data_IF_097402152548
#
_entry.id   IF_097402152548
#
_cell.length_a   1.000
_cell.length_b   1.000
_cell.length_c   1.000
_cell.angle_alpha   90.00
_cell.angle_beta   90.00
_cell.angle_gamma   90.00
#
_symmetry.space_group_name_H-M   'P 1'
#
loop_
_entity.id
_entity.type
_entity.pdbx_description
1 polymer ?
#
# COMPACT_ATOMS: atom_id res chain seq x y z
N UNK A 1 6.76 -10.22 -12.07
CA UNK A 1 5.89 -9.66 -11.39
C UNK A 1 5.26 -10.44 -10.33
N UNK A 2 5.17 -10.35 -8.76
CA UNK A 2 4.41 -10.62 -8.18
C UNK A 2 3.84 -10.03 -7.13
N UNK A 3 2.62 -10.92 -6.97
CA UNK A 3 1.87 -10.06 -5.57
C UNK A 3 1.50 -8.78 -6.03
N UNK A 4 0.90 -8.16 -7.20
CA UNK A 4 0.42 -6.49 -7.25
C UNK A 4 -0.92 -6.09 -5.99
N UNK A 5 -0.35 -5.06 -5.38
CA UNK A 5 -1.40 -4.61 -4.84
C UNK A 5 -2.09 -3.52 -4.97
N UNK A 6 -0.85 -2.44 -5.49
CA UNK A 6 -0.54 -0.74 -5.59
C UNK A 6 -0.45 -0.73 -7.01
N UNK A 7 -0.74 1.01 -7.98
CA UNK A 7 -0.93 0.96 -9.24
C UNK A 7 -0.79 2.50 -8.91
N UNK A 8 -0.27 3.06 -10.19
CA UNK A 8 -0.11 4.16 -10.52
C UNK A 8 0.20 4.52 -12.24
N UNK A 9 -0.16 5.67 -12.97
CA UNK A 9 -0.01 5.97 -13.60
C UNK A 9 1.06 7.41 -13.67
N UNK A 10 2.02 7.32 -14.69
CA UNK A 10 3.17 8.37 -14.98
C UNK A 10 2.50 9.38 -16.09
N UNK A 11 2.89 10.61 -15.99
CA UNK A 11 2.36 11.62 -16.78
C UNK A 11 2.92 10.97 -18.18
N UNK A 12 3.96 10.32 -17.94
CA UNK A 12 4.47 9.33 -19.23
C UNK A 12 3.28 8.84 -20.25
N UNK A 13 2.35 8.27 -19.97
CA UNK A 13 1.20 7.43 -20.44
C UNK A 13 1.95 5.58 -19.61
N UNK A 14 3.19 6.53 -18.62
CA UNK A 14 3.12 4.15 -18.26
C UNK A 14 2.55 3.70 -17.39
N UNK A 15 2.75 2.72 -17.29
CA UNK A 15 1.84 1.64 -15.78
C UNK A 15 3.04 1.41 -15.25
N UNK A 16 2.78 1.62 -13.49
CA UNK A 16 3.63 1.15 -12.46
C UNK A 16 2.33 0.45 -11.82
N UNK A 17 3.20 -1.25 -11.63
CA UNK A 17 2.57 -1.98 -10.67
C UNK A 17 3.21 -2.13 -9.48
N UNK A 18 2.91 -2.00 -8.45
CA UNK A 18 3.86 -2.71 -6.53
C UNK A 18 3.77 -4.05 -6.33
N UNK A 19 5.08 -4.52 -6.50
CA UNK A 19 4.96 -5.58 -5.91
C UNK A 19 4.85 -5.87 -4.38
N UNK A 20 4.24 -6.64 -3.41
CA UNK A 20 3.72 -6.46 -2.43
C UNK A 20 4.35 -7.92 -1.32
N UNK A 21 3.10 -8.81 -1.14
CA UNK A 21 3.38 -9.74 -0.58
C UNK A 21 3.91 -11.00 -1.45
N UNK A 22 5.13 -10.50 -1.71
CA UNK A 22 6.17 -11.37 -2.36
C UNK A 22 6.84 -12.66 -1.42
N UNK A 23 6.96 -12.67 -0.05
CA UNK A 23 7.01 -13.02 0.76
C UNK A 23 6.58 -14.73 0.78
N UNK A 24 5.36 -14.61 0.35
CA UNK A 24 4.28 -15.26 0.38
C UNK A 24 4.83 -16.34 -0.57
N UNK A 25 5.38 -16.20 -1.64
CA UNK A 25 6.24 -17.00 -2.90
C UNK A 25 7.00 -18.04 -2.37
N UNK A 26 7.86 -17.41 -1.56
CA UNK A 26 8.79 -18.13 -0.50
C UNK A 26 9.07 -18.90 0.79
N UNK A 27 9.45 -19.73 0.76
CA UNK A 27 9.61 -20.96 1.44
C UNK A 27 10.96 -21.96 1.35
N UNK A 28 11.03 -22.77 2.40
CA UNK A 28 12.23 -24.36 2.29
C UNK A 28 11.76 -24.85 3.16
N UNK A 29 12.37 -26.43 2.82
CA UNK A 29 12.02 -27.84 3.23
C UNK A 29 13.11 -27.90 4.32
N UNK A 30 14.31 -27.26 4.26
CA UNK A 30 15.78 -27.17 4.79
C UNK A 30 15.07 -27.36 6.38
N UNK A 31 15.48 -28.10 7.28
CA UNK A 31 15.60 -28.36 8.52
C UNK A 31 16.55 -27.35 9.12
N UNK A 32 18.02 -27.04 8.55
CA UNK A 32 18.83 -26.39 8.91
C UNK A 32 19.03 -25.07 8.30
N UNK A 33 17.90 -24.51 7.46
CA UNK A 33 17.98 -23.19 7.46
C UNK A 33 17.13 -22.52 8.52
N UNK A 34 18.56 -21.46 8.97
CA UNK A 34 17.71 -20.14 9.76
C UNK A 34 17.75 -19.25 9.25
N UNK A 35 16.66 -17.89 9.42
CA UNK A 35 16.36 -16.52 9.44
C UNK A 35 17.33 -15.77 10.06
N UNK A 36 18.14 -14.81 9.19
CA UNK A 36 18.53 -13.65 9.87
C UNK A 36 17.76 -12.76 9.89
N UNK A 37 18.13 -11.41 10.32
CA UNK A 37 17.53 -10.13 10.57
C UNK A 37 16.96 -9.71 9.52
N UNK A 38 17.36 -9.89 8.18
CA UNK A 38 16.64 -9.24 6.68
C UNK A 38 15.43 -9.71 6.41
N UNK A 39 15.55 -11.85 6.66
CA UNK A 39 14.87 -12.44 6.45
C UNK A 39 13.51 -12.01 7.31
N UNK A 40 13.44 -12.32 8.88
CA UNK A 40 12.36 -11.60 9.86
C UNK A 40 12.24 -10.54 9.33
N UNK A 41 12.91 -9.25 9.13
CA UNK A 41 12.04 -7.81 8.66
C UNK A 41 11.45 -8.04 7.40
N UNK A 42 12.14 -8.46 6.62
CA UNK A 42 10.91 -8.88 5.19
C UNK A 42 9.79 -9.66 4.93
N UNK A 43 9.45 -10.22 6.09
CA UNK A 43 8.53 -11.57 6.54
C UNK A 43 8.79 -12.59 5.64
N UNK A 44 10.02 -13.36 5.55
CA UNK A 44 10.72 -14.51 5.10
C UNK A 44 10.36 -15.74 6.36
N UNK A 45 9.87 -16.20 5.80
CA UNK A 45 9.60 -17.97 6.84
C UNK A 45 10.16 -19.03 6.14
N UNK A 46 9.95 -20.03 6.65
CA UNK A 46 10.62 -21.45 6.20
C UNK A 46 9.33 -21.94 5.53
N UNK A 47 8.27 -21.81 6.15
CA UNK A 47 6.48 -22.34 5.98
C UNK A 47 5.60 -21.56 4.71
N UNK A 48 6.53 -20.38 4.37
CA UNK A 48 5.88 -19.28 3.50
C UNK A 48 4.88 -19.31 3.90
N UNK A 49 3.67 -18.53 2.83
CA UNK A 49 2.46 -18.13 3.42
C UNK A 49 1.40 -18.88 2.41
N UNK A 50 1.12 -20.28 2.19
CA UNK A 50 0.75 -20.38 1.54
C UNK A 50 0.38 -21.01 -0.24
N UNK A 51 2.21 -20.64 -0.96
CA UNK A 51 2.04 -20.31 -1.93
C UNK A 51 3.66 -21.36 -1.76
N UNK A 52 3.06 -23.09 -2.07
CA UNK A 52 4.14 -24.10 -2.01
C UNK A 52 5.41 -24.14 -2.92
N UNK A 53 5.96 -23.08 -3.42
CA UNK A 53 6.35 -23.13 -4.87
C UNK A 53 7.86 -23.20 -4.74
N UNK A 54 8.75 -23.19 -3.69
CA UNK A 54 9.47 -23.87 -2.88
C UNK A 54 9.82 -25.22 -3.37
N UNK A 55 9.36 -26.41 -3.11
CA UNK A 55 9.31 -27.33 -3.24
C UNK A 55 9.30 -28.06 -4.83
N UNK A 56 8.91 -26.82 -6.26
CA UNK A 56 9.03 -27.23 -7.07
C UNK A 56 9.84 -26.20 -7.64
N UNK A 57 10.44 -24.89 -7.68
CA UNK A 57 11.14 -24.29 -8.19
C UNK A 57 12.20 -23.48 -7.33
N UNK A 58 13.31 -23.85 -7.65
CA UNK A 58 14.83 -23.84 -6.61
C UNK A 58 14.80 -21.95 -6.27
N UNK A 59 14.34 -21.24 -7.32
CA UNK A 59 14.22 -20.17 -7.36
C UNK A 59 13.71 -18.97 -5.99
N UNK A 60 12.62 -20.23 -5.34
CA UNK A 60 11.89 -19.77 -4.57
C UNK A 60 12.31 -20.28 -3.31
N UNK A 61 13.24 -21.24 -3.12
CA UNK A 61 13.58 -22.36 -1.89
C UNK A 61 14.41 -21.17 -1.09
N UNK A 62 14.39 -20.81 -0.05
CA UNK A 62 15.15 -20.11 0.78
C UNK A 62 16.71 -20.70 1.15
N UNK A 63 17.03 -22.14 1.52
CA UNK A 63 17.87 -23.28 1.05
C UNK A 63 18.66 -22.94 0.13
N UNK A 64 18.37 -22.35 -0.91
CA UNK A 64 18.75 -22.90 -2.87
C UNK A 64 19.76 -21.75 -2.94
N UNK A 65 21.02 -22.06 -3.70
CA UNK A 65 21.70 -20.93 -3.71
C UNK A 65 21.53 -20.30 -5.28
N UNK A 66 20.31 -20.39 -5.61
CA UNK A 66 19.28 -19.72 -6.72
C UNK A 66 18.04 -18.53 -6.01
N UNK A 67 18.11 -18.67 -4.99
CA UNK A 67 16.66 -17.93 -4.16
C UNK A 67 17.09 -16.65 -3.91
N UNK A 68 16.83 -15.39 -5.07
CA UNK A 68 17.19 -13.73 -4.54
C UNK A 68 15.77 -13.32 -4.52
N UNK A 69 15.16 -13.18 -3.36
CA UNK A 69 14.14 -12.28 -2.73
C UNK A 69 14.13 -11.28 -3.11
N UNK A 70 15.30 -10.47 -2.90
CA UNK A 70 15.86 -9.06 -2.99
C UNK A 70 15.53 -8.64 -3.99
N UNK A 71 15.68 -9.58 -5.12
CA UNK A 71 15.21 -9.32 -6.45
C UNK A 71 13.47 -8.74 -6.81
N UNK A 72 12.53 -8.87 -5.36
CA UNK A 72 11.38 -8.56 -5.64
C UNK A 72 11.17 -7.55 -4.31
N UNK A 73 10.25 -6.90 -4.77
CA UNK A 73 9.21 -5.77 -3.59
C UNK A 73 9.65 -4.95 -4.34
N UNK A 74 9.58 -4.31 -5.51
CA UNK A 74 9.99 -3.29 -5.84
C UNK A 74 8.51 -3.11 -7.35
N UNK A 75 8.43 -1.44 -7.04
CA UNK A 75 7.63 -1.07 -8.06
C UNK A 75 8.14 -1.07 -10.01
N UNK A 76 7.16 -1.92 -10.50
CA UNK A 76 7.73 -2.42 -12.09
C UNK A 76 7.25 -1.13 -12.75
N UNK A 77 7.90 -0.24 -13.75
CA UNK A 77 6.85 0.09 -14.98
C UNK A 77 6.86 -0.63 -16.26
N UNK A 78 5.71 -0.63 -16.78
CA UNK A 78 5.41 -1.15 -17.63
C UNK A 78 4.75 -0.24 -18.98
N UNK A 79 5.04 -0.04 -19.88
CA UNK A 79 4.88 0.56 -21.46
C UNK A 79 4.05 -0.13 -21.96
N UNK A 80 2.29 0.02 -21.38
CA UNK A 80 0.83 -0.49 -22.13
C UNK A 80 0.86 -0.13 -23.49
N UNK A 81 1.32 0.71 -24.28
CA UNK A 81 1.50 1.35 -25.36
C UNK A 81 2.49 0.20 -26.44
N UNK A 82 3.37 -0.44 -25.95
CA UNK A 82 4.72 -1.47 -26.61
C UNK A 82 4.56 -2.12 -26.23
N UNK A 83 4.19 -3.70 -26.47
CA UNK A 83 3.99 -5.08 -25.81
C UNK A 83 5.44 -5.84 -25.78
N UNK A 84 6.65 -4.54 -26.73
CA UNK A 84 8.19 -5.66 -26.77
C UNK A 84 8.63 -4.90 -25.45
N UNK A 85 8.02 -3.51 -25.09
CA UNK A 85 8.89 -3.15 -23.75
C UNK A 85 9.30 -3.94 -22.91
N UNK A 86 10.35 -4.15 -22.51
CA UNK A 86 10.78 -5.09 -20.99
C UNK A 86 10.52 -3.92 -19.87
N UNK A 87 9.31 -4.99 -19.00
CA UNK A 87 9.20 -4.01 -17.61
C UNK A 87 10.48 -3.79 -16.88
N UNK A 88 10.29 -2.78 -16.08
CA UNK A 88 11.66 -2.42 -15.63
C UNK A 88 11.27 -2.11 -14.06
N UNK A 89 12.06 -2.92 -13.14
CA UNK A 89 12.50 -2.80 -11.75
C UNK A 89 12.29 -1.19 -11.51
N UNK A 90 12.05 -0.06 -10.92
CA UNK A 90 12.35 0.61 -10.10
C UNK A 90 13.11 1.03 -8.87
N UNK A 91 14.44 0.81 -8.84
CA UNK A 91 14.81 0.41 -7.71
C UNK A 91 15.30 1.85 -6.68
N UNK A 92 15.11 2.92 -7.31
CA UNK A 92 15.48 4.00 -6.66
C UNK A 92 13.83 4.51 -5.60
N UNK A 93 12.88 3.82 -6.01
CA UNK A 93 11.69 3.70 -5.05
C UNK A 93 11.51 2.98 -3.96
N UNK A 94 12.94 2.46 -3.59
CA UNK A 94 13.38 1.59 -2.51
C UNK A 94 12.40 0.08 -2.35
N UNK A 95 12.78 -0.91 -1.48
CA UNK A 95 12.44 -2.25 -1.61
C UNK A 95 11.44 -2.85 -0.54
N UNK A 96 9.97 -2.99 -0.41
CA UNK A 96 9.17 -3.32 0.49
C UNK A 96 7.93 -3.54 0.20
N UNK A 97 7.21 -3.86 0.73
CA UNK A 97 5.65 -4.84 -0.13
C UNK A 97 4.86 -3.05 -0.16
N UNK A 98 5.29 -3.12 -1.19
CA UNK A 98 4.36 -1.38 -2.18
C UNK A 98 2.47 -1.65 -2.32
N UNK A 99 2.53 -1.30 -1.31
CA UNK A 99 0.52 -1.10 -1.56
C UNK A 99 0.47 0.00 -2.45
N UNK A 100 0.91 0.96 -2.61
CA UNK A 100 0.39 2.21 -3.04
C UNK A 100 1.75 2.67 -4.37
N UNK A 101 0.96 3.12 -5.68
CA UNK A 101 2.43 3.74 -6.20
C UNK A 101 1.99 5.03 -7.01
N UNK A 102 1.41 5.94 -6.12
CA UNK A 102 0.28 7.34 -6.33
C UNK A 102 1.47 7.98 -7.05
N UNK A 103 1.17 8.56 -8.00
CA UNK A 103 1.88 9.98 -8.87
C UNK A 103 1.52 11.24 -9.05
N UNK A 104 2.33 12.29 -8.64
CA UNK A 104 1.72 13.81 -8.73
C UNK A 104 2.95 13.92 -9.11
N UNK A 105 2.81 15.58 -9.66
CA UNK A 105 3.87 16.51 -9.88
C UNK A 105 3.60 17.73 -8.74
N UNK A 106 5.06 18.10 -8.26
CA UNK A 106 5.03 19.54 -8.11
C UNK A 106 6.44 20.10 -8.27
N UNK A 107 6.28 21.28 -9.07
CA UNK A 107 6.92 22.41 -9.30
C UNK A 107 8.04 21.76 -10.76
N UNK A 108 7.69 21.07 -11.24
CA UNK A 108 7.84 20.73 -12.78
C UNK A 108 8.76 18.46 -11.67
N UNK A 109 8.99 18.47 -11.01
CA UNK A 109 9.22 17.28 -10.12
C UNK A 109 8.31 15.91 -9.75
N UNK A 110 8.53 15.05 -10.36
CA UNK A 110 8.16 13.69 -9.95
C UNK A 110 7.60 13.51 -9.00
N UNK A 111 6.79 13.25 -7.88
CA UNK A 111 6.61 12.90 -6.95
C UNK A 111 5.86 11.49 -6.82
N UNK A 112 6.00 10.65 -6.32
CA UNK A 112 5.60 9.14 -6.19
C UNK A 112 5.40 9.05 -4.10
N UNK A 113 3.90 8.37 -4.34
CA UNK A 113 3.84 8.24 -2.94
C UNK A 113 3.61 6.82 -2.36
N UNK A 114 4.02 5.90 -2.09
CA UNK A 114 3.92 3.92 -1.85
C UNK A 114 4.65 3.99 -0.08
N UNK A 115 4.03 2.91 -0.10
CA UNK A 115 3.56 2.38 1.37
C UNK A 115 3.83 1.14 1.47
N UNK A 116 4.48 0.86 3.00
CA UNK A 116 4.98 -0.66 3.53
C UNK A 116 3.40 -1.02 3.80
N UNK A 117 2.84 -2.13 3.17
CA UNK A 117 1.41 -2.76 3.48
C UNK A 117 1.68 -3.73 4.07
N UNK A 118 2.46 -3.56 5.22
CA UNK A 118 2.37 -4.46 6.39
C UNK A 118 1.96 -3.86 7.99
N UNK A 119 1.59 -4.73 8.61
CA UNK A 119 1.36 -4.21 9.90
C UNK A 119 2.75 -3.54 10.70
N UNK A 120 2.90 -2.47 11.01
CA UNK A 120 4.14 -1.97 11.40
C UNK A 120 4.68 -1.25 9.99
N UNK A 121 4.71 -1.21 9.29
CA UNK A 121 5.29 -0.79 8.03
C UNK A 121 5.04 0.64 7.61
N UNK A 122 5.65 1.60 6.94
CA UNK A 122 5.97 2.95 6.72
C UNK A 122 5.17 3.15 5.26
N UNK A 123 5.31 4.70 5.86
CA UNK A 123 4.67 5.70 4.44
C UNK A 123 5.93 6.29 3.92
N UNK A 124 5.75 6.04 2.29
CA UNK A 124 7.59 6.49 1.67
C UNK A 124 7.02 7.61 0.64
N UNK A 125 7.36 8.77 0.19
CA UNK A 125 7.35 9.20 -0.67
C UNK A 125 8.46 9.70 -1.82
N UNK A 126 8.69 9.29 -2.81
CA UNK A 126 9.14 9.58 -3.56
C UNK A 126 10.05 10.82 -4.31
N UNK A 127 11.20 11.54 -4.54
CA UNK A 127 10.93 12.72 -5.68
C UNK A 127 12.34 12.62 -6.57
N UNK A 128 11.41 12.98 -7.83
CA UNK A 128 12.87 12.85 -9.16
C UNK A 128 14.06 14.16 -8.45
N UNK A 129 14.56 14.05 -9.12
CA UNK A 129 16.27 15.01 -8.66
C UNK A 129 16.26 16.45 -9.49
N UNK A 130 15.42 15.80 -10.28
CA UNK A 130 15.32 17.60 -11.29
C UNK A 130 13.38 17.33 -12.03
N UNK A 131 13.35 18.43 -12.75
CA UNK A 131 11.84 18.29 -13.25
C UNK A 131 12.11 17.06 -14.44
N UNK A 132 10.87 16.62 -14.24
CA UNK A 132 10.26 15.22 -14.89
C UNK A 132 10.90 15.23 -16.46
N UNK A 133 10.10 16.33 -16.85
CA UNK A 133 10.17 16.39 -18.70
C UNK A 133 11.71 16.88 -18.91
N UNK A 134 12.57 17.64 -18.58
CA UNK A 134 14.15 17.99 -18.54
C UNK A 134 14.47 16.68 -18.01
N UNK A 135 14.53 15.56 -17.22
CA UNK A 135 15.45 14.02 -17.30
C UNK A 135 14.85 13.35 -18.56
N UNK A 136 13.77 13.54 -18.87
CA UNK A 136 13.12 12.46 -20.13
C UNK A 136 13.88 13.02 -21.59
N UNK A 137 14.27 15.00 -21.72
CA UNK A 137 15.11 15.05 -22.89
C UNK A 137 16.40 14.68 -23.09
N UNK A 138 16.96 14.51 -21.78
CA UNK A 138 17.97 13.75 -20.96
C UNK A 138 18.15 12.17 -21.53
N UNK A 139 16.84 11.52 -21.65
CA UNK A 139 17.11 10.26 -21.39
C UNK A 139 17.08 9.60 -20.72
N UNK A 140 17.07 10.34 -19.33
CA UNK A 140 16.88 9.69 -18.23
C UNK A 140 15.50 9.51 -17.20
N UNK A 141 15.28 8.15 -17.11
CA UNK A 141 13.95 7.99 -16.19
C UNK A 141 14.23 9.04 -15.10
N UNK A 142 13.02 9.58 -14.79
CA UNK A 142 12.67 10.10 -13.50
C UNK A 142 12.66 9.48 -12.12
N UNK A 143 11.89 8.05 -12.98
CA UNK A 143 11.99 7.46 -11.46
C UNK A 143 13.43 6.41 -11.07
N UNK A 144 13.63 7.05 -11.91
CA UNK A 144 15.66 6.48 -11.76
C UNK A 144 16.62 7.31 -10.78
N UNK A 145 16.18 8.67 -11.05
CA UNK A 145 17.29 9.45 -10.27
C UNK A 145 16.32 10.56 -9.40
N UNK A 146 16.53 10.70 -7.73
CA UNK A 146 15.34 11.41 -6.83
C UNK A 146 15.75 10.94 -6.05
N UNK A 147 15.83 10.76 -4.62
CA UNK A 147 15.31 10.76 -3.47
C UNK A 147 13.95 10.26 -3.34
N UNK A 148 14.36 9.00 -2.01
CA UNK A 148 13.15 8.11 -1.49
C UNK A 148 13.24 9.02 -0.27
N UNK A 149 12.13 9.12 0.48
CA UNK A 149 12.13 9.81 2.28
C UNK A 149 11.16 8.78 2.72
N UNK A 150 10.94 8.54 4.01
CA UNK A 150 10.05 8.12 5.03
C UNK A 150 9.51 8.66 6.16
N UNK A 151 8.00 8.57 6.46
CA UNK A 151 7.59 9.61 6.93
C UNK A 151 7.84 9.46 8.56
N UNK A 152 8.22 10.38 9.21
CA UNK A 152 8.01 10.50 10.87
C UNK A 152 6.69 10.99 10.90
N UNK A 153 5.76 10.56 11.42
CA UNK A 153 4.08 11.68 11.79
C UNK A 153 4.54 11.56 13.05
N UNK A 154 3.94 13.10 13.99
CA UNK A 154 3.79 13.70 14.93
C UNK A 154 2.54 13.10 15.69
N UNK A 155 2.40 13.24 16.75
CA UNK A 155 0.64 13.12 17.12
C UNK A 155 0.10 14.52 17.09
N UNK A 156 1.13 15.39 17.40
CA UNK A 156 0.50 17.10 17.59
C UNK A 156 -0.07 17.40 16.04
N UNK A 157 0.03 16.24 15.10
CA UNK A 157 -0.47 16.45 13.62
C UNK A 157 0.59 17.28 12.60
N UNK A 158 1.84 17.05 13.05
CA UNK A 158 2.85 17.45 12.12
C UNK A 158 3.37 16.13 11.85
N UNK A 159 4.12 16.50 10.78
CA UNK A 159 5.29 15.45 10.56
C UNK A 159 6.11 16.09 8.96
N UNK A 160 6.83 15.06 9.12
CA UNK A 160 8.32 15.39 8.27
C UNK A 160 9.11 14.08 7.62
N UNK A 161 10.02 14.46 6.47
CA UNK A 161 9.98 13.45 5.31
C UNK A 161 11.66 13.27 6.10
N UNK A 162 11.72 11.95 6.27
CA UNK A 162 13.75 11.44 6.36
C UNK A 162 14.10 10.80 5.17
N UNK A 163 15.12 11.59 4.59
CA UNK A 163 15.67 11.01 3.51
C UNK A 163 16.18 10.00 3.82
N UNK A 164 16.41 8.96 2.81
CA UNK A 164 17.11 7.62 2.73
C UNK A 164 18.05 7.59 1.71
N UNK A 165 19.14 8.19 2.21
CA UNK A 165 20.38 8.68 1.78
C UNK A 165 21.92 8.20 2.27
N UNK A 166 22.56 7.50 2.15
CA UNK A 166 24.03 6.22 2.12
C UNK A 166 24.74 8.41 2.81
N UNK A 167 25.46 7.66 3.74
CA UNK A 167 26.58 8.94 4.43
C UNK A 167 25.70 10.28 5.01
N UNK A 168 24.23 9.80 5.32
CA UNK A 168 23.89 10.88 6.33
C UNK A 168 23.34 10.44 7.59
N UNK A 169 23.07 10.81 8.20
CA UNK A 169 22.55 10.52 9.88
C UNK A 169 22.89 9.22 10.35
N UNK A 170 22.50 7.97 10.81
CA UNK A 170 22.48 6.89 10.55
C UNK A 170 22.99 6.17 9.81
N UNK A 171 22.79 6.02 8.60
CA UNK A 171 23.21 5.42 6.95
C UNK A 171 24.22 5.26 6.40
N UNK A 172 25.65 5.29 7.56
CA UNK A 172 26.94 5.18 7.10
C UNK A 172 27.30 4.10 7.48
N UNK A 173 28.49 3.96 6.53
CA UNK A 173 29.66 2.40 6.96
C UNK A 173 29.73 2.68 7.35
N UNK A 174 29.76 3.04 9.16
CA UNK A 174 30.06 3.08 10.38
C UNK A 174 29.10 2.49 11.19
N UNK A 175 27.84 2.20 10.53
CA UNK A 175 26.77 1.53 11.22
C UNK A 175 26.09 0.63 10.16
N UNK A 176 26.75 0.34 9.37
CA UNK A 176 27.22 -0.65 8.73
C UNK A 176 25.93 -0.81 7.21
N UNK A 177 26.02 0.70 6.76
CA UNK A 177 25.48 1.14 5.56
C UNK A 177 26.62 0.78 4.24
N UNK A 178 26.39 -0.09 3.14
CA UNK A 178 27.52 -0.13 2.45
C UNK A 178 27.56 1.03 1.37
N UNK A 179 26.90 0.99 0.65
CA UNK A 179 25.85 2.52 -0.18
C UNK A 179 24.75 2.34 0.10
N UNK A 180 24.35 3.42 -1.34
CA UNK A 180 23.00 4.10 -1.39
C UNK A 180 22.13 2.52 -2.23
N UNK A 181 22.62 1.31 -2.67
CA UNK A 181 21.80 0.33 -3.19
C UNK A 181 21.99 -0.27 -1.97
N UNK A 182 21.93 -0.60 -1.03
CA UNK A 182 22.06 -0.83 0.43
C UNK A 182 21.07 -0.48 1.10
N UNK A 183 20.85 0.75 0.93
CA UNK A 183 20.58 1.77 1.74
C UNK A 183 18.87 1.08 0.92
N UNK A 184 18.97 0.86 -0.07
CA UNK A 184 17.23 0.77 -1.02
C UNK A 184 16.79 -0.50 -0.88
N UNK A 185 17.67 -1.53 -1.07
CA UNK A 185 17.64 -2.59 -0.81
C UNK A 185 16.96 -3.26 0.41
N UNK A 186 17.07 -2.47 1.55
CA UNK A 186 17.10 -2.51 2.76
C UNK A 186 16.10 -1.21 3.64
N UNK A 187 15.43 -0.87 2.38
CA UNK A 187 14.77 0.82 2.86
C UNK A 187 13.68 0.34 4.07
N UNK A 188 13.18 -0.84 4.52
CA UNK A 188 12.93 -0.85 5.86
C UNK A 188 13.29 -0.56 6.83
N UNK A 189 14.58 -1.22 7.10
CA UNK A 189 15.29 -1.00 8.31
C UNK A 189 15.98 0.19 7.72
N UNK A 190 16.28 0.79 6.97
CA UNK A 190 16.81 2.32 6.34
C UNK A 190 15.81 3.62 7.04
N UNK A 191 14.58 3.04 6.84
CA UNK A 191 13.47 3.83 8.08
C UNK A 191 13.13 3.58 9.23
N UNK A 192 13.58 1.99 9.22
CA UNK A 192 13.59 2.26 10.87
C UNK A 192 15.01 3.43 11.76
N UNK A 193 16.11 2.95 11.18
CA UNK A 193 17.21 3.52 11.66
C UNK A 193 16.88 4.86 11.62
N UNK A 194 16.33 5.87 10.44
CA UNK A 194 15.83 7.41 10.21
C UNK A 194 14.84 7.53 11.75
N UNK A 195 14.39 6.38 12.84
CA UNK A 195 12.95 6.82 12.90
C UNK A 195 11.52 7.10 12.30
N UNK A 196 11.87 6.79 11.55
CA UNK A 196 10.02 6.23 10.94
C UNK A 196 8.75 5.86 11.52
N UNK A 197 7.72 6.85 11.24
CA UNK A 197 6.69 6.10 12.10
C UNK A 197 6.05 4.36 11.59
N UNK A 198 6.19 3.62 12.56
CA UNK A 198 5.48 2.77 12.10
C UNK A 198 4.36 2.48 11.96
N UNK A 199 2.67 2.07 11.20
CA UNK A 199 1.60 2.18 11.08
C UNK A 199 1.21 1.01 10.91
N UNK A 200 -0.17 1.58 11.29
CA UNK A 200 -1.51 0.15 10.91
C UNK A 200 -1.77 -0.06 9.64
N UNK A 201 -0.78 -0.67 9.22
CA UNK A 201 -1.01 -1.69 7.96
C UNK A 201 -1.44 -0.39 6.76
N UNK A 202 -0.40 0.33 6.57
CA UNK A 202 -0.78 1.11 4.96
C UNK A 202 -1.06 0.60 4.04
N UNK A 203 -2.15 0.88 3.33
CA UNK A 203 -2.25 0.76 2.04
C UNK A 203 -2.18 1.38 1.24
N UNK A 204 -3.46 1.96 0.24
CA UNK A 204 -3.50 3.06 -0.72
C UNK A 204 -3.34 4.16 -0.53
N UNK A 205 -2.39 5.17 -0.98
CA UNK A 205 -2.93 6.63 -1.40
C UNK A 205 -3.43 7.39 -2.53
N UNK A 206 -4.64 8.29 -2.22
CA UNK A 206 -4.73 9.00 -3.13
C UNK A 206 -4.69 10.40 -2.88
N UNK A 207 -4.67 11.58 -4.00
CA UNK A 207 -4.34 12.60 -4.09
C UNK A 207 -5.84 13.45 -5.05
N UNK A 208 -5.97 14.28 -3.93
CA UNK A 208 -7.37 15.02 -4.36
C UNK A 208 -6.96 15.73 -5.60
N UNK A 209 -7.84 15.57 -6.84
CA UNK A 209 -7.41 16.50 -7.70
C UNK A 209 -7.73 18.26 -7.37
N UNK A 210 -8.78 18.16 -6.65
CA UNK A 210 -9.63 19.06 -6.29
C UNK A 210 -8.40 20.75 -5.47
N UNK A 211 -7.93 19.74 -4.84
CA UNK A 211 -7.14 20.41 -3.77
C UNK A 211 -5.85 20.26 -3.00
N UNK A 212 -4.88 19.19 -3.72
CA UNK A 212 -3.82 18.29 -3.85
C UNK A 212 -3.82 17.80 -2.16
N UNK A 213 -4.84 18.13 -1.40
CA UNK A 213 -4.20 17.25 -0.32
C UNK A 213 -4.48 15.19 -0.48
N UNK A 214 -3.60 14.70 0.21
CA UNK A 214 -3.17 13.46 0.31
C UNK A 214 -3.68 12.60 1.19
N UNK A 215 -4.16 11.40 0.92
CA UNK A 215 -4.98 10.85 1.49
C UNK A 215 -4.42 9.71 1.98
N UNK A 216 -4.41 8.83 3.17
CA UNK A 216 -4.08 7.16 3.18
C UNK A 216 -4.86 6.39 3.80
N UNK A 217 -5.33 5.06 3.25
CA UNK A 217 -5.99 3.72 4.15
C UNK A 217 -4.74 3.49 4.99
N UNK A 218 -5.47 3.05 6.24
CA UNK A 218 -4.83 1.86 7.53
C UNK A 218 -5.69 1.52 7.57
N UNK A 219 -5.28 0.02 7.17
CA UNK A 219 -6.62 -1.20 6.93
C UNK A 219 -6.64 -1.41 8.68
N UNK A 220 -5.91 -1.91 9.34
CA UNK A 220 -5.95 -2.42 10.72
C UNK A 220 -4.50 -2.70 11.26
N UNK A 221 -4.50 -2.86 12.44
CA UNK A 221 -3.63 -3.41 13.25
C UNK A 221 -3.83 -4.34 14.21
N UNK A 222 -3.14 -5.35 14.88
CA UNK A 222 -3.79 -6.15 15.67
C UNK A 222 -2.62 -5.75 16.77
N UNK A 223 -2.04 -4.69 17.02
CA UNK A 223 -1.43 -4.59 17.99
C UNK A 223 -0.13 -4.93 18.52
N UNK A 224 0.26 -6.13 17.52
CA UNK A 224 1.36 -6.91 17.70
C UNK A 224 2.90 -6.38 17.22
N UNK A 225 3.38 -5.68 16.65
CA UNK A 225 4.68 -5.22 16.36
C UNK A 225 5.72 -4.71 17.45
N UNK A 226 6.53 -5.07 17.93
CA UNK A 226 7.35 -3.94 19.84
C UNK A 226 7.75 -3.08 18.81
N UNK A 227 7.35 -1.95 19.65
CA UNK A 227 7.76 -0.13 19.45
C UNK A 227 8.91 -0.72 20.33
N UNK A 228 10.47 -0.77 19.44
CA UNK A 228 11.48 -0.55 19.85
C UNK A 228 12.16 0.85 19.87
N UNK A 229 11.51 0.97 21.37
CA UNK A 229 11.89 2.16 22.33
C UNK A 229 11.96 1.96 23.46
N UNK A 230 13.37 1.22 23.99
CA UNK A 230 13.26 1.50 25.50
C UNK A 230 13.07 2.52 26.19
N UNK A 231 12.38 3.01 27.17
CA UNK A 231 12.43 3.91 28.13
C UNK A 231 13.62 3.56 28.79
N UNK A 232 14.97 4.41 28.27
CA UNK A 232 16.21 5.09 29.01
C UNK A 232 15.71 6.57 29.49
N UNK A 233 15.26 6.69 30.72
CA UNK A 233 14.97 8.40 31.30
C UNK A 233 13.97 9.02 31.42
N UNK A 234 12.99 8.34 32.27
CA UNK A 234 11.36 9.10 31.89
C UNK A 234 11.22 10.36 31.96
N UNK A 235 11.00 10.77 30.70
CA UNK A 235 10.09 12.12 30.48
C UNK A 235 9.59 11.69 29.38
N UNK A 236 8.16 12.51 29.66
CA UNK A 236 7.11 12.48 28.10
C UNK A 236 6.66 11.19 27.42
N UNK A 237 5.42 10.99 27.26
CA UNK A 237 4.93 9.71 26.71
C UNK A 237 4.94 10.46 25.49
N UNK A 238 5.52 10.09 24.28
CA UNK A 238 5.27 9.68 23.38
C UNK A 238 4.31 9.13 22.85
N UNK A 239 3.14 9.57 22.09
CA UNK A 239 2.09 8.40 21.46
C UNK A 239 2.65 7.77 20.97
N UNK A 240 2.66 6.60 21.02
CA UNK A 240 3.03 5.39 20.09
C UNK A 240 2.07 5.32 19.32
N UNK A 241 1.96 5.30 17.60
CA UNK A 241 1.12 5.24 17.26
C UNK A 241 0.46 3.96 16.96
N UNK A 242 0.24 2.94 18.10
CA UNK A 242 0.73 1.48 17.79
C UNK A 242 -0.27 0.99 19.05
N UNK A 243 -1.59 1.32 19.14
CA UNK A 243 -2.77 0.96 19.68
C UNK A 243 -2.98 0.08 18.76
N UNK A 244 -3.77 -0.89 19.06
CA UNK A 244 -4.85 -1.96 18.45
C UNK A 244 -5.73 -0.96 17.81
N UNK A 245 -5.94 -1.20 16.24
CA UNK A 245 -7.01 -0.24 15.34
C UNK A 245 -7.39 -1.41 14.51
N UNK A 246 -8.25 -2.83 14.99
CA UNK A 246 -8.84 -3.64 14.67
C UNK A 246 -9.65 -3.71 13.49
N UNK A 247 -10.02 -2.22 13.26
CA UNK A 247 -11.39 -1.61 11.99
C UNK A 247 -10.63 -0.71 11.03
N UNK A 248 -9.39 0.10 11.72
CA UNK A 248 -8.66 0.82 10.15
C UNK A 248 -9.19 2.21 10.37
N UNK A 249 -8.36 3.32 9.49
CA UNK A 249 -8.86 4.35 9.72
C UNK A 249 -8.76 5.36 8.01
N UNK A 250 -9.14 6.32 8.10
CA UNK A 250 -8.13 7.29 6.86
C UNK A 250 -7.85 8.31 7.41
N UNK A 251 -6.67 8.67 7.47
CA UNK A 251 -5.85 9.84 7.61
C UNK A 251 -5.74 10.90 6.49
N UNK A 252 -5.46 12.01 6.73
CA UNK A 252 -4.81 12.60 5.20
C UNK A 252 -3.70 13.93 5.77
N UNK A 253 -3.47 14.44 4.52
CA UNK A 253 -2.17 15.70 5.18
C UNK A 253 -2.11 16.56 3.41
N UNK A 254 -1.38 17.80 4.37
CA UNK A 254 -0.93 18.66 3.20
C UNK A 254 0.61 19.13 3.49
N UNK A 255 1.08 18.96 2.40
CA UNK A 255 2.89 19.28 2.40
C UNK A 255 2.51 20.71 2.97
N UNK A 256 3.52 21.05 3.54
CA UNK A 256 4.00 22.25 3.88
C UNK A 256 4.46 23.28 2.70
N UNK A 257 4.61 24.37 2.68
CA UNK A 257 5.25 25.41 1.58
C UNK A 257 6.58 24.97 2.23
N UNK A 258 7.21 24.47 0.59
CA UNK A 258 8.57 24.29 0.61
C UNK A 258 9.85 25.24 0.89
N UNK A 259 10.60 25.21 1.71
CA UNK A 259 11.91 25.72 1.83
C UNK A 259 12.72 25.89 0.76
N UNK A 260 12.88 27.11 0.26
CA UNK A 260 13.99 27.25 -0.91
C UNK A 260 14.94 26.57 -0.32
N UNK A 261 15.68 25.67 -1.25
CA UNK A 261 17.24 24.78 -1.07
C UNK A 261 17.98 26.17 -1.62
N UNK A 262 19.39 26.32 -1.18
CA UNK A 262 20.02 27.33 -1.11
C UNK A 262 20.93 27.91 -2.48
N UNK A 263 20.19 26.69 -3.52
CA UNK A 263 20.90 26.69 -5.05
C UNK A 263 19.44 26.97 -5.93
N UNK A 264 18.41 27.93 -5.22
CA UNK A 264 17.60 28.09 -6.17
C UNK A 264 16.71 26.69 -7.32
N UNK A 265 16.52 25.64 -6.97
CA UNK A 265 16.30 24.69 -7.94
C UNK A 265 14.60 23.95 -7.26
N UNK A 266 13.88 24.67 -7.50
CA UNK A 266 12.70 23.70 -6.80
C UNK A 266 12.35 22.76 -5.89
N UNK A 267 12.10 23.95 -4.17
CA UNK A 267 12.11 23.03 -2.76
C UNK A 267 10.80 22.27 -3.12
N UNK A 268 11.74 21.00 -2.46
CA UNK A 268 10.81 19.78 -1.89
C UNK A 268 9.81 19.99 -0.93
N UNK A 269 8.97 20.00 -0.22
CA UNK A 269 8.31 20.07 1.12
C UNK A 269 8.90 19.10 1.78
N UNK A 270 9.48 19.34 3.28
CA UNK A 270 9.99 18.06 3.81
C UNK A 270 9.10 18.28 4.96
N UNK A 271 7.89 18.95 5.16
CA UNK A 271 7.19 18.38 6.46
C UNK A 271 5.71 18.50 5.79
N UNK A 272 4.82 18.53 6.42
CA UNK A 272 3.49 18.57 5.95
C UNK A 272 2.72 18.64 7.81
N UNK A 273 1.23 19.26 7.33
CA UNK A 273 0.51 18.75 8.41
C UNK A 273 -0.90 17.38 8.61
N UNK A 274 -0.72 16.72 9.24
CA UNK A 274 -1.95 15.70 9.18
C UNK A 274 -2.96 15.30 9.88
N UNK A 275 -4.16 15.18 9.67
CA UNK A 275 -5.25 14.93 10.50
C UNK A 275 -6.05 13.34 10.43
N UNK A 276 -6.71 13.15 11.34
CA UNK A 276 -7.61 12.21 11.11
C UNK A 276 -8.76 12.37 10.10
N UNK A 277 -9.14 11.38 8.77
CA UNK A 277 -9.94 11.57 8.41
C UNK A 277 -11.64 11.01 8.68
N UNK A 278 -11.53 9.70 8.63
CA UNK A 278 -12.50 9.05 9.11
C UNK A 278 -12.27 7.69 9.92
N UNK A 279 -13.03 8.00 10.52
CA UNK A 279 -12.72 6.35 11.68
C UNK A 279 -14.01 5.05 11.22
N UNK A 280 -14.05 4.12 11.92
CA UNK A 280 -15.49 3.38 11.43
C UNK A 280 -16.22 3.30 12.55
N UNK A 281 -15.62 4.13 13.73
CA UNK A 281 -16.27 4.12 14.94
C UNK A 281 -16.45 5.81 15.61
N UNK A 282 -16.86 6.23 14.26
CA UNK A 282 -17.07 7.76 14.30
C UNK A 282 -18.60 7.48 14.48
N UNK A 283 -19.14 8.36 15.47
CA UNK A 283 -20.77 8.46 15.55
C UNK A 283 -21.56 9.08 14.78
N UNK A 284 -20.87 9.88 13.70
CA UNK A 284 -21.32 11.01 12.90
C UNK A 284 -21.46 9.87 11.42
N UNK A 285 -21.06 8.68 11.38
CA UNK A 285 -21.20 8.23 10.28
C UNK A 285 -22.47 7.19 10.57
N UNK A 286 -23.35 7.35 9.56
CA UNK A 286 -24.25 6.85 8.66
C UNK A 286 -24.12 5.34 8.57
N UNK A 287 -25.37 4.62 8.99
CA UNK A 287 -25.46 3.22 8.80
C UNK A 287 -24.60 2.60 7.41
N UNK A 288 -25.08 3.51 6.66
CA UNK A 288 -24.74 3.06 5.21
C UNK A 288 -23.28 3.75 4.41
N UNK A 289 -23.12 4.64 5.78
CA UNK A 289 -21.31 4.77 4.96
C UNK A 289 -20.45 3.83 6.25
N UNK A 290 -21.09 3.19 6.95
CA UNK A 290 -20.16 2.34 8.06
C UNK A 290 -19.02 1.38 6.88
N UNK A 291 -17.86 0.96 7.84
CA UNK A 291 -16.97 0.47 6.79
C UNK A 291 -15.74 -0.16 7.99
N UNK A 292 -14.61 -0.86 7.53
CA UNK A 292 -14.05 -1.54 8.29
C UNK A 292 -13.18 -1.93 7.03
N UNK A 293 -11.58 -1.82 7.97
CA UNK A 293 -10.35 -2.00 6.92
C UNK A 293 -10.72 -1.92 5.76
N UNK A 294 -10.38 -0.08 5.33
CA UNK A 294 -10.14 0.84 4.12
C UNK A 294 -8.62 0.26 3.46
N UNK A 295 -9.17 -0.37 2.63
CA UNK A 295 -7.91 -0.57 1.80
C UNK A 295 -7.61 -0.21 0.40
N UNK A 296 -8.09 0.45 -0.50
CA UNK A 296 -8.38 0.77 -1.93
C UNK A 296 -8.52 2.55 -1.34
N UNK A 297 -8.11 3.46 -2.13
CA UNK A 297 -8.23 4.93 -2.31
C UNK A 297 -8.20 5.36 -3.74
N UNK A 298 -9.21 5.91 -4.50
CA UNK A 298 -9.30 6.56 -5.70
C UNK A 298 -10.20 7.94 -5.60
N UNK A 299 -9.46 8.84 -6.51
CA UNK A 299 -10.51 10.15 -6.56
C UNK A 299 -10.98 9.76 -7.92
N UNK A 300 -12.56 9.73 -7.94
CA UNK A 300 -13.03 10.69 -9.07
C UNK A 300 -12.61 11.87 -9.40
N UNK A 301 -12.39 12.62 -10.72
CA UNK A 301 -12.44 13.88 -11.26
C UNK A 301 -13.15 14.68 -10.81
N UNK A 302 -14.70 14.49 -10.26
CA UNK A 302 -15.41 15.03 -9.90
C UNK A 302 -15.06 16.11 -8.22
N UNK A 303 -14.20 15.07 -7.67
CA UNK A 303 -13.53 14.90 -6.00
C UNK A 303 -14.09 14.16 -4.87
N UNK A 304 -15.33 13.23 -5.73
CA UNK A 304 -15.70 11.95 -5.20
C UNK A 304 -14.48 11.08 -4.61
N UNK A 305 -14.19 10.75 -3.54
CA UNK A 305 -13.17 9.96 -2.66
C UNK A 305 -14.12 8.70 -2.63
N UNK A 306 -13.45 7.27 -3.47
CA UNK A 306 -13.35 6.52 -3.51
C UNK A 306 -12.83 5.30 -2.63
N UNK A 307 -13.61 4.72 -1.69
CA UNK A 307 -13.00 4.46 -0.92
C UNK A 307 -13.39 2.60 -0.51
N UNK A 308 -12.65 1.72 -1.19
CA UNK A 308 -12.71 0.34 -0.74
C UNK A 308 -11.98 -0.50 0.42
N UNK A 309 -13.20 -1.34 0.87
CA UNK A 309 -12.48 -2.32 2.36
C UNK A 309 -12.22 -3.69 1.80
N UNK A 310 -10.88 -3.90 2.22
CA UNK A 310 -10.61 -5.56 2.17
C UNK A 310 -10.71 -6.07 4.00
N UNK A 311 -11.77 -6.26 4.91
CA UNK A 311 -11.80 -6.91 5.79
C UNK A 311 -12.10 -8.53 5.35
N UNK A 312 -10.34 -9.45 6.36
CA UNK A 312 -10.26 -10.99 5.84
C UNK A 312 -11.71 -11.55 6.24
N UNK A 313 -11.53 -12.74 5.66
CA UNK A 313 -12.29 -13.65 5.64
C UNK A 313 -12.65 -14.16 7.38
N UNK A 314 -11.49 -13.46 8.18
CA UNK A 314 -11.48 -14.46 8.97
C UNK A 314 -12.56 -13.50 10.15
N UNK A 315 -12.45 -12.04 9.79
CA UNK A 315 -13.32 -11.24 10.51
C UNK A 315 -14.00 -10.82 9.89
N UNK A 316 -14.72 -11.01 8.60
CA UNK A 316 -15.41 -10.71 7.70
C UNK A 316 -16.85 -11.00 8.31
N UNK A 317 -17.81 -9.76 8.45
CA UNK A 317 -18.89 -10.34 9.01
C UNK A 317 -18.79 -11.09 10.62
N UNK A 318 -17.95 -10.75 11.02
CA UNK A 318 -17.77 -11.03 12.48
C UNK A 318 -18.60 -10.70 13.94
N UNK A 319 -18.93 -10.99 14.94
CA UNK A 319 -19.72 -10.71 15.63
C UNK A 319 -18.86 -9.41 16.46
N UNK A 320 -18.14 -8.17 16.30
CA UNK A 320 -18.35 -7.12 16.80
C UNK A 320 -18.94 -6.37 15.51
N UNK A 321 -19.65 -4.54 16.58
CA UNK A 321 -20.56 -4.24 15.71
C UNK A 321 -20.42 -3.32 14.89
N UNK A 322 -19.18 -3.09 14.23
CA UNK A 322 -18.74 -2.53 13.62
C UNK A 322 -18.04 -3.50 12.19
N UNK A 323 -18.03 -4.71 12.26
CA UNK A 323 -17.73 -5.49 11.35
C UNK A 323 -18.83 -6.51 10.89
N UNK A 324 -19.75 -6.06 11.85
CA UNK A 324 -21.62 -6.50 11.34
C UNK A 324 -22.08 -5.89 10.47
N UNK A 325 -21.72 -4.14 10.83
CA UNK A 325 -22.59 -3.20 10.36
C UNK A 325 -21.68 -2.74 8.81
N UNK A 326 -20.91 -3.07 8.83
CA UNK A 326 -19.82 -3.09 7.36
C UNK A 326 -20.35 -4.25 6.73
N UNK A 327 -20.84 -5.27 6.73
CA UNK A 327 -20.90 -6.56 6.24
C UNK A 327 -19.82 -6.70 5.09
N UNK A 328 -20.30 -7.76 4.20
CA UNK A 328 -19.64 -7.72 3.35
C UNK A 328 -18.56 -6.41 2.63
N UNK A 329 -17.70 -6.21 2.32
CA UNK A 329 -15.99 -6.03 1.69
C UNK A 329 -17.48 -4.84 0.64
N UNK A 330 -17.11 -3.67 0.42
CA UNK A 330 -18.14 -2.67 -0.51
C UNK A 330 -16.86 -1.49 -0.96
N UNK A 331 -17.88 -0.75 -1.72
CA UNK A 331 -17.06 0.37 -2.64
C UNK A 331 -18.27 1.55 -1.64
N UNK A 332 -17.38 2.25 -1.05
CA UNK A 332 -18.05 3.67 -0.57
C UNK A 332 -17.44 4.88 -1.27
N UNK A 333 -18.06 5.70 -1.25
CA UNK A 333 -18.29 7.44 -1.67
C UNK A 333 -17.96 8.28 -1.21
N UNK A 334 -17.16 9.12 -0.66
CA UNK A 334 -16.97 10.18 0.76
C UNK A 334 -16.69 11.55 -0.22
N UNK A 335 -17.18 12.26 0.31
CA UNK A 335 -17.09 14.04 0.35
C UNK A 335 -16.33 13.96 0.95
N UNK A 336 -14.72 14.38 0.59
CA UNK A 336 -13.72 15.02 1.05
C UNK A 336 -14.08 16.37 2.32
N UNK A 337 -14.81 17.30 1.65
CA UNK A 337 -15.81 18.21 2.18
C UNK A 337 -16.29 18.47 3.50
N UNK A 338 -17.49 17.32 3.45
CA UNK A 338 -18.42 17.44 4.53
C UNK A 338 -18.10 16.30 5.38
N UNK A 339 -17.08 15.23 4.67
CA UNK A 339 -17.39 14.05 5.27
C UNK A 339 -18.29 13.01 5.31
N UNK A 340 -18.88 13.34 4.36
CA UNK A 340 -20.21 12.50 4.18
C UNK A 340 -19.80 11.01 3.32
N UNK A 341 -20.09 9.99 4.01
CA UNK A 341 -19.54 8.47 3.10
C UNK A 341 -21.12 8.27 3.03
N UNK A 342 -20.94 7.38 1.72
CA UNK A 342 -22.49 6.42 1.28
C UNK A 342 -21.90 5.12 0.44
N UNK A 343 -22.01 4.06 0.99
CA UNK A 343 -22.13 2.65 0.20
C UNK A 343 -22.59 2.94 -0.79
N UNK A 344 -21.79 2.74 -1.74
CA UNK A 344 -21.91 2.69 -3.46
C UNK A 344 -22.26 0.80 -4.41
N UNK A 345 -21.65 0.29 -3.58
CA UNK A 345 -21.43 -1.08 -4.02
C UNK A 345 -21.06 -2.24 -2.91
N UNK A 346 -21.64 -3.59 -2.71
CA UNK A 346 -21.10 -4.31 -1.54
C UNK A 346 -20.86 -5.44 -2.63
N UNK A 347 -19.51 -6.28 -2.67
CA UNK A 347 -18.91 -7.08 -3.11
C UNK A 347 -19.86 -8.56 -2.90
N UNK A 348 -19.36 -9.40 -3.82
CA UNK A 348 -19.62 -10.84 -3.32
C UNK A 348 -19.64 -11.46 -1.85
N UNK A 349 -19.77 -12.62 -2.00
CA UNK A 349 -19.19 -13.15 -0.44
C UNK A 349 -18.14 -13.68 -0.37
N UNK A 350 -17.41 -13.88 0.29
CA UNK A 350 -15.93 -13.99 0.68
C UNK A 350 -15.34 -13.03 -0.50
N UNK A 351 -15.22 -12.16 -0.86
CA UNK A 351 -14.72 -11.31 -1.85
C UNK A 351 -14.11 -9.85 -1.28
N UNK A 352 -13.25 -9.21 -1.68
CA UNK A 352 -12.93 -7.73 -1.77
C UNK A 352 -12.77 -6.80 -2.56
N UNK A 353 -13.33 -5.71 -2.58
CA UNK A 353 -13.46 -4.94 -3.78
C UNK A 353 -12.27 -4.15 -3.62
N UNK A 354 -11.35 -3.92 -4.91
CA UNK A 354 -9.91 -3.64 -5.42
C UNK A 354 -10.03 -3.39 -6.16
N UNK A 355 -9.54 -2.41 -6.64
CA UNK A 355 -8.81 -1.34 -8.42
C UNK A 355 -10.18 -0.84 -8.72
N UNK A 356 -10.01 0.73 -9.06
CA UNK A 356 -11.34 1.56 -8.89
C UNK A 356 -10.98 2.35 -10.35
N UNK A 357 -11.37 2.62 -10.96
CA UNK A 357 -11.07 3.35 -11.89
C UNK A 357 -12.41 4.12 -12.85
N UNK A 358 -12.43 4.72 -13.88
CA UNK A 358 -13.56 5.16 -14.68
C UNK A 358 -13.15 6.20 -16.00
N UNK A 359 -13.80 5.70 -17.15
CA UNK A 359 -14.07 6.43 -17.94
C UNK A 359 -13.48 7.80 -17.96
N UNK A 360 -12.75 8.66 -19.12
CA UNK A 360 -12.69 10.22 -18.62
C UNK A 360 -13.89 10.60 -18.73
N UNK A 361 -15.15 10.31 -19.19
CA UNK A 361 -15.87 11.14 -18.88
C UNK A 361 -16.87 10.63 -17.89
N UNK A 362 -16.34 10.17 -17.17
CA UNK A 362 -16.85 9.85 -15.70
C UNK A 362 -18.77 8.59 -15.65
N UNK A 363 -18.79 8.30 -16.95
CA UNK A 363 -20.05 7.30 -16.77
C UNK A 363 -20.29 6.33 -16.62
N UNK A 364 -18.80 5.69 -16.88
CA UNK A 364 -18.80 4.12 -16.37
C UNK A 364 -17.44 4.06 -15.16
N UNK A 365 -17.74 3.52 -13.96
CA UNK A 365 -16.33 3.00 -13.16
C UNK A 365 -16.28 1.75 -13.42
N UNK A 366 -14.97 1.12 -13.47
CA UNK A 366 -14.41 -0.13 -13.33
C UNK A 366 -14.18 -0.52 -11.66
N UNK A 367 -14.48 -1.36 -11.52
CA UNK A 367 -14.78 -1.76 -10.24
C UNK A 367 -14.19 -3.28 -10.22
N UNK A 368 -12.74 -3.82 -9.48
CA UNK A 368 -12.67 -4.96 -9.42
C UNK A 368 -13.09 -6.11 -8.40
N UNK A 369 -13.90 -7.30 -8.87
CA UNK A 369 -14.01 -7.76 -7.07
C UNK A 369 -12.97 -8.80 -7.25
N UNK A 370 -12.23 -9.19 -6.35
CA UNK A 370 -10.86 -9.81 -6.21
C UNK A 370 -11.48 -11.48 -5.20
N UNK A 371 -10.82 -12.48 -5.70
CA UNK A 371 -11.14 -13.80 -5.21
C UNK A 371 -12.40 -14.31 -4.14
N UNK A 372 -13.72 -13.92 -4.86
CA UNK A 372 -14.94 -14.23 -4.36
C UNK A 372 -14.96 -16.10 -3.80
N UNK A 373 -14.98 -15.86 -3.12
CA UNK A 373 -15.49 -17.27 -2.15
C UNK A 373 -14.24 -17.97 -1.51
N UNK A 374 -13.23 -16.67 -0.89
CA UNK A 374 -12.22 -17.05 0.48
C UNK A 374 -12.94 -17.69 1.02
N UNK A 375 -12.27 -18.36 2.09
CA UNK A 375 -12.67 -18.53 3.07
C UNK A 375 -12.69 -17.96 3.82
N UNK A 376 -14.00 -18.09 4.78
CA UNK A 376 -14.71 -17.08 5.94
C UNK A 376 -15.02 -17.76 7.10
N UNK A 377 -14.89 -17.04 8.34
CA UNK A 377 -15.08 -17.64 9.55
C UNK A 377 -17.02 -17.88 9.49
N UNK A 378 -17.71 -17.37 8.62
CA UNK A 378 -19.14 -17.44 8.52
C UNK A 378 -19.40 -18.00 7.74
N UNK A 379 -18.90 -18.56 6.79
CA UNK A 379 -19.82 -19.11 5.47
C UNK A 379 -18.70 -20.60 5.55
N UNK A 380 -17.28 -20.61 6.29
CA UNK A 380 -16.70 -21.62 5.55
C UNK A 380 -15.71 -21.73 5.07
N UNK A 381 -15.14 -22.86 4.45
CA UNK A 381 -13.96 -22.89 3.50
C UNK A 381 -14.46 -23.30 2.18
N UNK A 382 -13.84 -23.07 1.02
CA UNK A 382 -13.92 -24.22 -0.60
C UNK A 382 -13.30 -24.82 -0.12
N UNK A 383 -13.53 -26.08 -1.15
CA UNK A 383 -12.70 -27.12 -1.16
C UNK A 383 -12.69 -27.45 -2.79
N UNK A 384 -11.48 -28.22 -2.80
CA UNK A 384 -11.70 -28.96 -4.92
C UNK A 384 -13.52 -29.63 -4.82
N UNK A 385 -13.71 -30.77 -3.84
CA UNK A 385 -14.98 -30.98 -3.86
C UNK A 385 -16.30 -30.12 -3.86
N UNK A 386 -15.91 -29.26 -3.22
CA UNK A 386 -17.35 -27.83 -2.82
C UNK A 386 -16.79 -26.44 -3.25
N UNK A 387 -16.36 -25.97 -4.37
CA UNK A 387 -15.26 -24.47 -4.80
C UNK A 387 -16.77 -23.80 -4.24
N UNK A 388 -17.72 -24.01 -4.45
CA UNK A 388 -18.85 -22.48 -4.03
C UNK A 388 -19.21 -23.08 -2.21
N UNK A 389 -18.34 -23.49 -1.52
CA UNK A 389 -19.05 -23.37 0.05
C UNK A 389 -19.19 -21.51 0.10
N UNK A 390 -18.94 -21.55 -0.30
CA UNK A 390 -18.58 -19.69 0.08
C UNK A 390 -19.14 -18.84 -0.66
N UNK A 391 -19.13 -18.62 -1.86
CA UNK A 391 -19.59 -18.04 -3.63
C UNK A 391 -19.75 -18.92 -4.65
N UNK A 392 -20.31 -18.44 -5.67
CA UNK A 392 -20.77 -18.69 -6.82
C UNK A 392 -20.44 -17.42 -8.06
N UNK A 393 -20.32 -16.35 -7.34
CA UNK A 393 -20.18 -14.87 -8.05
C UNK A 393 -19.03 -15.35 -9.40
N UNK A 394 -19.23 -14.82 -10.91
CA UNK A 394 -20.24 -13.81 -10.86
C UNK A 394 -21.32 -14.82 -11.99
N UNK A 395 -21.36 -15.92 -12.49
CA UNK A 395 -22.15 -16.52 -13.49
C UNK A 395 -23.40 -17.76 -12.49
N UNK A 396 -23.45 -17.70 -11.04
CA UNK A 396 -24.04 -18.23 -10.07
C UNK A 396 -24.57 -19.50 -10.42
N UNK A 397 -23.75 -20.27 -11.37
CA UNK A 397 -24.19 -21.31 -12.38
C UNK A 397 -24.34 -22.64 -11.26
N UNK A 398 -24.52 -23.59 -11.54
CA UNK A 398 -24.72 -24.78 -10.55
C UNK A 398 -23.58 -25.56 -10.35
N UNK A 399 -22.98 -25.82 -11.42
CA UNK A 399 -21.40 -26.58 -11.89
C UNK A 399 -20.35 -25.16 -12.20
N UNK A 400 -20.44 -24.02 -11.85
CA UNK A 400 -19.33 -22.99 -11.86
C UNK A 400 -18.53 -22.73 -10.60
N UNK A 401 -17.81 -22.50 -10.56
CA UNK A 401 -16.77 -21.70 -9.37
C UNK A 401 -16.69 -20.31 -9.47
N UNK A 402 -16.28 -19.99 -8.03
CA UNK A 402 -16.16 -18.40 -8.00
C UNK A 402 -14.73 -17.68 -8.89
N UNK A 403 -15.08 -16.25 -9.65
CA UNK A 403 -13.91 -15.79 -10.28
C UNK A 403 -13.96 -14.37 -10.20
N UNK A 404 -12.51 -13.98 -10.01
CA UNK A 404 -12.25 -12.54 -9.89
C UNK A 404 -12.73 -12.02 -11.15
N UNK A 405 -13.29 -10.68 -11.18
CA UNK A 405 -13.77 -9.84 -12.54
C UNK A 405 -14.03 -8.46 -12.34
N UNK A 406 -13.37 -7.87 -13.32
CA UNK A 406 -13.61 -6.46 -13.45
C UNK A 406 -15.37 -5.92 -13.66
N UNK A 407 -15.76 -5.56 -12.83
CA UNK A 407 -17.43 -4.77 -13.14
C UNK A 407 -17.53 -3.73 -13.30
N UNK A 408 -18.14 -3.34 -14.86
CA UNK A 408 -18.32 -2.10 -15.22
C UNK A 408 -19.82 -1.63 -14.75
N UNK A 409 -19.71 -0.39 -14.11
CA UNK A 409 -20.97 0.08 -13.55
C UNK A 409 -21.47 1.44 -13.88
N UNK A 410 -22.35 1.08 -14.85
CA UNK A 410 -22.73 2.86 -15.16
C UNK A 410 -24.35 3.18 -14.38
N UNK A 411 -24.58 4.27 -15.11
CA UNK A 411 -26.29 4.82 -14.58
C UNK A 411 -27.18 3.88 -15.72
N UNK A 412 -28.13 3.59 -15.96
CA UNK A 412 -29.24 3.49 -16.70
C UNK A 412 -29.86 4.54 -16.72
N UNK A 413 -29.75 4.72 -18.57
CA UNK A 413 -30.79 6.06 -19.08
C UNK A 413 -32.01 5.65 -18.48
#
# INVERSE_FOLDING_TARGET
>A
MLACSGHGITPWGTYLAAEENVNAAFGTDDPHWRRDEQHVRYGLSANGFGHPWHHFDARFDLAAPEARPEEFGWIVELDPHDPSALPVKRTALGRFAHGSATVTETAGRLVLHSTDAEDGGHLYKFVSSDNWRRLRDLGRSPLDHGTLYAARISPDGTGRWLPLTHGHGPLTRANGWHDQADVLVRARTAADALGATPLARPERVAVSPLDGRVYLALANSTGSSPCAGEAANGTTHTPCARSADPYGRVIRWRESEATPDRDGDGATPLSFHWEEFLTPDDPALRADGAFAAPKGLWFGADGTLWISTGVSGHTLNGPDDIHRTAGNNALLAADPTTKEVRRFLTAPRGAEVTGVTSTPDGQTLFVNIQHPGERTARWGAPGPDNPRAVSNWPDHSRNGRPRSATVAVHRTT
#
